data_IF_242067354525
#
_entry.id   IF_242067354525
#
_cell.length_a   1.000
_cell.length_b   1.000
_cell.length_c   1.000
_cell.angle_alpha   90.00
_cell.angle_beta   90.00
_cell.angle_gamma   90.00
#
_symmetry.space_group_name_H-M   'P 1'
#
loop_
_entity.id
_entity.type
_entity.pdbx_description
1 polymer ?
#
# COMPACT_ATOMS: atom_id res chain seq x y z
N UNK A 1 10.53 -6.37 9.34
CA UNK A 1 8.76 -6.91 8.84
C UNK A 1 7.96 -5.22 9.18
N UNK A 2 8.42 -4.02 8.54
CA UNK A 2 8.18 -2.81 9.14
C UNK A 2 7.51 -2.35 8.10
N UNK A 3 8.08 -1.91 6.56
CA UNK A 3 7.61 -1.64 5.54
C UNK A 3 6.06 -1.79 5.09
N UNK A 4 5.85 -2.98 5.25
CA UNK A 4 4.33 -3.39 4.32
C UNK A 4 3.57 -3.04 5.59
N UNK A 5 3.50 -3.37 6.43
CA UNK A 5 2.29 -2.76 7.43
C UNK A 5 2.01 -1.08 7.54
N UNK A 6 3.81 0.22 7.57
CA UNK A 6 3.68 1.01 7.58
C UNK A 6 2.78 1.52 6.10
N UNK A 7 2.84 1.12 4.82
CA UNK A 7 2.06 1.24 3.78
C UNK A 7 0.96 1.02 3.77
N UNK A 8 0.38 -0.30 4.19
CA UNK A 8 -1.10 -0.49 4.70
C UNK A 8 -1.64 0.36 5.64
N UNK A 9 -0.99 0.90 6.77
CA UNK A 9 -1.37 2.03 7.73
C UNK A 9 -1.40 3.49 6.83
N UNK A 10 -0.58 3.72 5.96
CA UNK A 10 -0.81 4.90 5.17
C UNK A 10 -1.92 4.78 4.19
N UNK A 11 -2.13 3.48 3.75
CA UNK A 11 -3.13 3.75 2.86
C UNK A 11 -4.77 3.43 4.07
N UNK A 12 -4.30 2.92 4.41
CA UNK A 12 -5.87 2.71 5.75
C UNK A 12 -5.97 4.31 6.11
N UNK A 13 -5.16 5.37 6.51
CA UNK A 13 -5.27 6.66 6.47
C UNK A 13 -5.78 7.75 5.27
N UNK A 14 -5.66 6.77 4.57
CA UNK A 14 -5.85 8.23 2.98
C UNK A 14 -7.39 7.27 3.04
N UNK A 15 -7.43 6.36 3.05
CA UNK A 15 -8.80 5.15 3.14
C UNK A 15 -9.95 6.45 3.75
N UNK A 16 -9.66 6.19 4.93
CA UNK A 16 -10.33 6.61 6.14
C UNK A 16 -10.99 8.10 6.06
N UNK A 17 -9.66 8.84 5.77
CA UNK A 17 -10.00 10.50 5.05
C UNK A 17 -10.96 10.47 4.00
N UNK A 18 -10.58 10.07 3.10
CA UNK A 18 -11.38 10.40 1.64
C UNK A 18 -13.20 10.08 2.20
N UNK A 19 -12.95 9.03 3.06
CA UNK A 19 -14.12 8.33 3.01
C UNK A 19 -15.33 8.88 4.28
N UNK A 20 -14.44 10.30 5.17
CA UNK A 20 -15.29 10.79 6.37
C UNK A 20 -15.06 9.77 7.44
N UNK A 21 -14.24 9.55 7.47
CA UNK A 21 -13.90 8.83 8.89
C UNK A 21 -12.80 9.28 9.70
N UNK A 22 -12.56 10.46 8.62
CA UNK A 22 -11.38 11.11 9.88
C UNK A 22 -12.25 12.34 10.33
N UNK A 23 -12.09 12.98 11.77
CA UNK A 23 -13.20 14.40 12.07
C UNK A 23 -12.32 15.75 10.82
N UNK A 24 -11.21 15.46 11.03
CA UNK A 24 -10.63 16.39 10.11
C UNK A 24 -10.41 16.92 8.64
N UNK A 25 -10.86 17.48 7.80
CA UNK A 25 -10.54 17.47 6.78
C UNK A 25 -9.68 17.78 5.87
N UNK A 26 -8.59 18.00 6.92
CA UNK A 26 -6.75 18.15 6.38
C UNK A 26 -6.38 16.98 6.86
N UNK A 27 -5.43 16.08 6.70
CA UNK A 27 -4.51 14.88 7.16
C UNK A 27 -3.50 15.79 8.07
N UNK A 28 -3.00 15.24 8.89
CA UNK A 28 -2.04 15.88 10.05
C UNK A 28 -0.79 15.62 9.02
N UNK A 29 -0.20 16.80 9.87
CA UNK A 29 1.35 16.85 9.46
C UNK A 29 2.24 15.98 9.47
N UNK A 30 2.68 15.16 8.40
CA UNK A 30 3.54 14.07 8.92
C UNK A 30 3.18 12.85 8.40
N UNK A 31 1.45 12.84 8.59
CA UNK A 31 0.86 11.41 8.27
C UNK A 31 1.77 10.42 7.66
N UNK A 32 2.27 11.23 6.41
CA UNK A 32 3.34 10.12 5.53
C UNK A 32 4.71 9.37 5.75
N UNK A 33 4.96 10.28 7.05
CA UNK A 33 6.44 10.42 7.40
C UNK A 33 6.85 8.58 7.77
N UNK A 34 6.33 8.11 8.63
CA UNK A 34 6.69 6.65 9.03
C UNK A 34 6.69 5.86 7.49
N UNK A 35 6.01 5.49 6.87
CA UNK A 35 5.97 4.94 5.64
C UNK A 35 7.42 5.51 4.79
N UNK A 36 7.23 6.61 4.71
CA UNK A 36 8.11 7.43 3.89
C UNK A 36 9.84 6.87 4.55
N UNK A 37 10.30 6.93 5.80
CA UNK A 37 11.45 6.28 6.39
C UNK A 37 11.38 4.81 5.85
N UNK A 38 10.70 3.92 5.86
CA UNK A 38 10.94 3.05 6.22
C UNK A 38 10.79 2.20 4.71
N UNK A 39 10.06 2.86 3.79
CA UNK A 39 10.39 3.39 1.98
C UNK A 39 12.20 3.20 2.36
N UNK A 40 12.58 4.31 2.33
CA UNK A 40 14.19 4.94 2.24
C UNK A 40 15.02 4.09 3.01
N UNK A 41 14.43 3.02 3.92
CA UNK A 41 15.46 1.73 4.05
C UNK A 41 15.77 0.77 3.91
N UNK A 42 14.06 0.42 3.24
CA UNK A 42 13.86 -0.75 2.01
C UNK A 42 14.68 -0.39 0.80
N UNK A 43 15.08 0.77 0.19
CA UNK A 43 15.56 0.90 -1.11
C UNK A 43 17.29 0.48 -0.92
N UNK A 44 17.66 0.57 0.41
CA UNK A 44 18.99 0.55 0.28
C UNK A 44 19.37 -1.30 0.27
N UNK A 45 18.39 -1.86 1.00
CA UNK A 45 18.44 -3.39 1.11
C UNK A 45 18.19 -4.23 -0.01
N UNK A 46 17.06 -4.11 -0.30
CA UNK A 46 16.30 -4.71 -1.66
C UNK A 46 16.58 -4.83 -2.47
N UNK A 47 16.51 -5.42 -3.72
CA UNK A 47 16.81 -5.67 -5.11
C UNK A 47 16.01 -4.35 -6.09
N UNK A 48 16.53 -4.22 -6.75
CA UNK A 48 15.74 -3.11 -7.65
C UNK A 48 14.67 -2.71 -8.22
N UNK A 49 13.99 -4.09 -8.46
CA UNK A 49 12.26 -4.30 -8.84
C UNK A 49 11.91 -4.37 -7.64
N UNK A 50 12.18 -4.54 -6.70
CA UNK A 50 11.32 -4.58 -5.47
C UNK A 50 11.21 -3.07 -4.13
N UNK A 51 12.58 -2.41 -4.71
CA UNK A 51 12.28 -0.91 -4.57
C UNK A 51 11.88 -0.23 -4.90
N UNK A 52 11.52 -0.30 -6.57
CA UNK A 52 10.91 0.39 -7.44
C UNK A 52 9.04 -0.36 -6.96
N UNK A 53 8.75 -0.96 -7.23
CA UNK A 53 7.27 -1.38 -6.68
C UNK A 53 7.33 -0.90 -4.93
N UNK A 54 7.94 -0.96 -4.48
CA UNK A 54 7.75 -0.36 -2.75
C UNK A 54 7.63 0.91 -2.72
N UNK A 55 8.28 1.60 -4.10
CA UNK A 55 8.35 3.27 -4.47
C UNK A 55 6.99 3.46 -4.72
N UNK A 56 6.30 2.61 -5.48
CA UNK A 56 5.16 2.69 -6.48
C UNK A 56 4.10 2.79 -5.68
N UNK A 57 4.10 1.61 -4.48
CA UNK A 57 3.09 1.17 -3.30
C UNK A 57 2.97 2.44 -2.53
N UNK A 58 4.19 2.72 -1.95
CA UNK A 58 4.29 4.13 -1.36
C UNK A 58 3.33 5.57 -2.19
N UNK A 59 3.81 5.26 -2.95
CA UNK A 59 3.24 6.35 -3.91
C UNK A 59 2.10 6.72 -4.20
N UNK A 60 0.94 5.66 -4.68
CA UNK A 60 0.15 5.60 -4.78
C UNK A 60 -1.04 6.07 -3.25
N UNK A 61 -0.31 4.79 -2.33
CA UNK A 61 -0.93 5.64 -0.82
C UNK A 61 -0.94 6.73 -0.37
N UNK A 62 0.34 7.64 -0.80
CA UNK A 62 0.33 9.11 -0.40
C UNK A 62 -0.53 9.87 -1.36
N UNK A 63 -0.11 9.70 -2.67
CA UNK A 63 -1.45 10.42 -3.79
C UNK A 63 -2.56 10.04 -3.26
N UNK A 64 -3.04 9.22 -2.69
CA UNK A 64 -4.61 8.69 -2.24
C UNK A 64 -5.05 9.92 -1.29
N UNK A 65 -4.31 9.70 -0.32
CA UNK A 65 -4.28 10.82 0.89
C UNK A 65 -4.13 12.05 0.18
N UNK A 66 -3.15 12.63 -0.12
CA UNK A 66 -3.22 13.63 -0.64
C UNK A 66 -3.85 14.17 -1.94
N UNK A 67 -4.55 13.80 -2.88
CA UNK A 67 -5.50 14.36 -3.74
C UNK A 67 -6.71 13.93 -3.88
N UNK A 68 -7.19 12.68 -2.61
CA UNK A 68 -8.48 12.44 -2.37
C UNK A 68 -9.46 13.12 -1.66
N UNK A 69 -10.42 13.09 -1.97
CA UNK A 69 -11.44 14.11 -1.75
C UNK A 69 -12.33 13.71 0.00
N UNK A 70 -11.82 14.95 0.68
CA UNK A 70 -12.50 14.50 2.30
C UNK A 70 -14.07 13.88 2.23
N UNK A 71 -14.49 13.19 2.95
CA UNK A 71 -15.86 12.92 3.04
C UNK A 71 -16.48 12.65 1.77
N UNK A 72 -15.93 11.94 0.75
CA UNK A 72 -16.80 12.00 -0.19
C UNK A 72 -16.31 10.37 -1.35
N UNK A 73 -17.04 9.35 -0.40
CA UNK A 73 -16.91 8.23 -0.91
C UNK A 73 -17.43 7.94 -2.26
N UNK A 74 -18.47 8.69 -2.80
CA UNK A 74 -19.01 8.42 -4.54
C UNK A 74 -17.99 9.29 -5.25
N UNK A 75 -17.38 10.35 -5.05
CA UNK A 75 -16.04 10.24 -6.31
C UNK A 75 -15.19 9.65 -6.70
N UNK A 76 -15.85 9.43 -7.98
CA UNK A 76 -15.15 8.67 -8.99
C UNK A 76 -13.60 8.19 -8.66
N UNK A 77 -12.69 9.07 -8.52
CA UNK A 77 -11.11 9.12 -7.82
C UNK A 77 -10.95 8.61 -6.75
N UNK A 78 -11.72 8.15 -5.97
CA UNK A 78 -11.67 7.29 -4.78
C UNK A 78 -10.99 6.08 -5.16
N UNK A 79 -12.54 5.40 -6.05
CA UNK A 79 -12.11 4.27 -6.29
C UNK A 79 -11.08 3.97 -7.33
N UNK A 80 -10.85 5.19 -8.22
CA UNK A 80 -9.73 5.39 -9.06
C UNK A 80 -8.31 4.86 -8.42
N UNK A 81 -8.17 5.42 -7.15
CA UNK A 81 -7.10 5.95 -6.00
C UNK A 81 -7.16 4.23 -5.67
N UNK A 82 -7.86 3.93 -4.80
CA UNK A 82 -7.94 2.26 -4.59
C UNK A 82 -7.71 1.62 -4.73
N UNK A 83 -8.24 1.33 -6.46
CA UNK A 83 -7.52 0.71 -7.16
C UNK A 83 -5.87 0.70 -7.59
N UNK A 84 -5.41 1.73 -8.20
CA UNK A 84 -3.72 1.98 -7.73
C UNK A 84 -3.29 1.36 -6.64
N UNK A 85 -3.43 1.86 -5.38
CA UNK A 85 -2.73 1.24 -4.82
C UNK A 85 -2.85 0.11 -4.24
N UNK A 86 -4.45 -0.86 -4.47
CA UNK A 86 -4.21 -1.84 -4.72
C UNK A 86 -3.48 -3.12 -5.76
N UNK A 87 -3.15 -2.54 -7.03
CA UNK A 87 -2.60 -2.91 -8.07
C UNK A 87 -1.24 -2.80 -7.28
N UNK A 88 -1.15 -1.48 -7.20
CA UNK A 88 1.18 -1.40 -6.70
C UNK A 88 1.38 -2.53 -5.72
N UNK A 89 0.11 -2.40 -4.76
CA UNK A 89 0.63 -3.41 -3.45
C UNK A 89 0.99 -4.73 -3.96
N UNK A 90 -0.34 -5.16 -4.87
CA UNK A 90 0.23 -6.58 -5.17
C UNK A 90 1.33 -7.08 -6.08
N UNK A 91 1.63 -5.85 -6.61
CA UNK A 91 2.74 -6.12 -8.19
C UNK A 91 4.23 -5.94 -6.97
N UNK A 92 4.48 -5.44 -5.71
CA UNK A 92 5.13 -5.30 -4.80
C UNK A 92 5.20 -7.07 -3.88
N UNK A 93 4.21 -6.69 -3.56
CA UNK A 93 4.05 -8.41 -2.94
C UNK A 93 4.15 -9.33 -3.83
N UNK A 94 4.03 -9.67 -4.82
CA UNK A 94 4.40 -10.32 -6.08
C UNK A 94 6.10 -10.33 -6.40
N UNK A 95 6.87 -9.11 -6.24
CA UNK A 95 8.65 -9.00 -6.97
C UNK A 95 8.86 -9.39 -5.20
N UNK A 96 8.35 -9.03 -4.23
CA UNK A 96 9.08 -9.86 -2.82
C UNK A 96 8.80 -10.91 -2.94
N UNK A 97 8.06 -11.56 -3.09
CA UNK A 97 8.11 -13.02 -2.98
C UNK A 97 9.21 -14.09 -4.06
N UNK A 98 9.06 -13.08 -5.19
CA UNK A 98 9.80 -13.99 -6.04
C UNK A 98 11.64 -13.46 -5.88
N UNK A 99 11.84 -12.33 -5.46
CA UNK A 99 13.14 -12.29 -4.92
C UNK A 99 13.53 -13.34 -3.82
N UNK A 100 12.50 -13.51 -2.76
CA UNK A 100 12.63 -14.48 -1.22
C UNK A 100 12.28 -15.96 -2.36
N UNK A 101 12.05 -16.27 -3.40
CA UNK A 101 11.88 -17.99 -3.53
C UNK A 101 10.91 -18.52 -3.32
N UNK A 102 10.19 -17.75 -3.06
CA UNK A 102 8.44 -18.46 -2.45
C UNK A 102 7.85 -19.14 -3.71
N UNK A 103 7.47 -20.15 -4.14
CA UNK A 103 6.76 -20.46 -5.12
C UNK A 103 5.63 -20.11 -5.34
N UNK A 104 4.66 -19.70 -6.19
CA UNK A 104 3.36 -19.42 -6.48
C UNK A 104 2.79 -20.57 -5.45
N UNK A 105 1.37 -19.97 -5.35
CA UNK A 105 0.82 -21.11 -4.21
C UNK A 105 -0.09 -21.46 -5.47
N UNK A 106 0.14 -23.10 -5.35
CA UNK A 106 -0.54 -23.99 -6.34
C UNK A 106 -1.93 -23.45 -6.36
N UNK A 107 -2.87 -22.65 -6.73
CA UNK A 107 -4.14 -22.85 -7.03
C UNK A 107 -4.86 -24.15 -6.48
N UNK A 108 -4.53 -25.15 -7.36
CA UNK A 108 -4.88 -26.68 -8.13
C UNK A 108 -4.97 -27.28 -6.74
N UNK A 109 -3.30 -27.20 -5.56
CA UNK A 109 -3.40 -27.70 -4.17
C UNK A 109 -4.36 -27.43 -3.41
N UNK A 110 -5.77 -28.70 -2.95
CA UNK A 110 -6.45 -28.39 -1.82
C UNK A 110 -5.47 -27.36 -0.86
N UNK A 111 -6.19 -26.55 -0.04
CA UNK A 111 -5.47 -25.89 1.21
C UNK A 111 -5.29 -26.92 2.27
N UNK A 112 -4.04 -26.49 2.84
CA UNK A 112 -3.47 -27.03 3.48
C UNK A 112 -4.04 -27.43 4.91
N UNK A 113 -4.56 -28.47 5.17
CA UNK A 113 -4.95 -29.82 6.60
C UNK A 113 -6.39 -29.27 7.06
N UNK A 114 -7.24 -30.13 6.41
CA UNK A 114 -7.94 -31.19 7.07
C UNK A 114 -7.42 -32.80 7.51
N UNK A 115 -7.12 -32.96 8.39
CA UNK A 115 -6.38 -34.47 8.21
C UNK A 115 -7.38 -34.76 9.74
#
# INVERSE_FOLDING_TARGET
>A
MEFYEAVKALAKTAYNHCYGFTAEPELEEGWQSDAFAKLAQLQFYADRAVAAAASAAYSAAWSWGQYGVHDAPDDPSFSEREQQFDEAELEMLLLMRESLSIPEADLTLPPPGYS
#
